data_IF_889273129687
#
_entry.id   IF_889273129687
#
_cell.length_a   1.000
_cell.length_b   1.000
_cell.length_c   1.000
_cell.angle_alpha   90.00
_cell.angle_beta   90.00
_cell.angle_gamma   90.00
#
_symmetry.space_group_name_H-M   'P 1'
#
loop_
_entity.id
_entity.type
_entity.pdbx_description
1 polymer ?
#
# COMPACT_ATOMS: atom_id res chain seq x y z
N UNK A 1 21.60 10.59 -8.92
CA UNK A 1 21.26 10.90 -7.74
C UNK A 1 20.29 10.17 -6.74
N UNK A 2 20.39 9.95 -5.51
CA UNK A 2 19.45 9.38 -4.83
C UNK A 2 18.45 9.90 -4.59
N UNK A 3 17.61 9.30 -4.80
CA UNK A 3 15.99 9.33 -4.68
C UNK A 3 15.60 10.23 -3.44
N UNK A 4 15.03 11.03 -3.22
CA UNK A 4 14.78 11.58 -1.72
C UNK A 4 13.38 11.16 -0.79
N UNK A 5 13.68 10.12 -0.14
CA UNK A 5 12.81 9.15 0.07
C UNK A 5 12.06 9.97 1.23
N UNK A 6 12.54 11.17 2.02
CA UNK A 6 11.60 11.99 3.15
C UNK A 6 9.94 12.05 2.99
N UNK A 7 9.62 11.97 3.85
CA UNK A 7 8.11 12.33 3.97
C UNK A 7 8.50 13.54 4.80
N UNK A 8 7.42 14.70 4.76
CA UNK A 8 6.67 16.18 5.30
C UNK A 8 5.60 16.48 5.17
N UNK A 9 5.26 17.33 6.16
CA UNK A 9 3.87 17.91 6.52
C UNK A 9 3.50 18.23 5.06
N UNK A 10 2.23 17.73 4.73
CA UNK A 10 1.26 18.43 3.77
C UNK A 10 0.60 19.20 3.50
N UNK A 11 -0.25 19.56 2.52
CA UNK A 11 -1.03 20.91 2.69
C UNK A 11 -2.14 20.74 2.20
N UNK A 12 -3.71 21.30 2.32
CA UNK A 12 -4.91 20.64 2.35
C UNK A 12 -5.45 19.91 2.76
N UNK A 13 -5.79 18.99 1.92
CA UNK A 13 -6.43 17.83 2.06
C UNK A 13 -5.15 16.66 2.33
N UNK A 14 -3.90 16.84 2.29
CA UNK A 14 -3.09 15.80 2.68
C UNK A 14 -2.76 16.42 3.85
N UNK A 15 -2.56 15.42 4.79
CA UNK A 15 -1.45 15.33 6.07
C UNK A 15 -0.51 15.54 5.98
N UNK A 16 0.55 14.66 4.68
CA UNK A 16 1.74 14.40 4.90
C UNK A 16 1.96 14.18 3.44
N UNK A 17 3.77 14.94 2.65
CA UNK A 17 3.53 14.20 1.11
C UNK A 17 5.22 13.68 0.80
N UNK A 18 5.00 13.08 0.38
CA UNK A 18 7.13 12.53 -0.03
C UNK A 18 7.36 13.27 -1.27
N UNK A 19 7.54 14.24 -1.47
CA UNK A 19 7.77 14.87 -3.01
C UNK A 19 9.10 14.03 -4.02
N UNK A 20 10.01 13.63 -3.31
CA UNK A 20 11.38 13.02 -3.57
C UNK A 20 10.92 12.10 -4.37
N UNK A 21 10.10 11.29 -4.55
CA UNK A 21 9.85 9.34 -5.17
C UNK A 21 10.19 10.25 -6.30
N UNK A 22 9.95 8.94 -7.38
CA UNK A 22 9.57 9.30 -8.56
C UNK A 22 8.52 9.94 -9.22
N UNK A 23 7.34 9.22 -8.51
CA UNK A 23 6.11 10.09 -8.86
C UNK A 23 5.56 10.78 -7.20
N UNK A 24 5.46 11.79 -7.00
CA UNK A 24 5.32 12.61 -5.66
C UNK A 24 4.11 11.26 -5.34
N UNK A 25 4.42 11.24 -3.65
CA UNK A 25 2.88 10.32 -3.12
C UNK A 25 2.60 11.31 -1.95
N UNK A 26 0.96 11.53 -1.62
CA UNK A 26 0.72 12.42 -0.80
C UNK A 26 -0.77 11.62 -0.47
N UNK A 27 -0.24 12.00 1.62
CA UNK A 27 -0.65 10.82 2.27
C UNK A 27 -2.20 11.59 2.70
N UNK A 28 -3.76 11.13 2.42
CA UNK A 28 -4.95 11.63 2.87
C UNK A 28 -5.11 11.76 4.01
N UNK A 29 -6.79 12.58 4.21
CA UNK A 29 -7.28 12.41 5.46
C UNK A 29 -8.29 11.71 5.58
N UNK A 30 -9.00 10.78 4.40
CA UNK A 30 -10.03 10.21 4.70
C UNK A 30 -9.92 8.71 4.13
N UNK A 31 -10.38 7.22 3.87
CA UNK A 31 -10.61 6.17 3.68
C UNK A 31 -10.47 6.17 1.77
N UNK A 32 -11.27 6.90 1.17
CA UNK A 32 -11.52 7.08 -0.20
C UNK A 32 -10.74 7.82 -1.40
N UNK A 33 -9.66 8.10 -0.31
CA UNK A 33 -8.36 9.44 -0.43
C UNK A 33 -7.41 8.95 0.36
N UNK A 34 -6.64 8.12 0.69
CA UNK A 34 -5.80 7.83 1.23
C UNK A 34 -4.44 7.73 0.71
N UNK A 35 -4.21 7.35 -0.09
CA UNK A 35 -2.92 8.01 -0.60
C UNK A 35 -2.69 8.84 -2.43
N UNK A 36 -2.19 9.16 -2.54
CA UNK A 36 -2.19 9.74 -4.03
C UNK A 36 -1.38 10.00 -4.36
N UNK A 37 -0.83 9.17 -5.33
CA UNK A 37 0.69 9.25 -6.58
C UNK A 37 0.07 10.00 -7.98
N UNK A 38 1.02 10.96 -7.71
CA UNK A 38 1.31 11.33 -8.83
C UNK A 38 1.74 11.55 -10.15
N UNK A 39 1.03 10.51 -11.08
CA UNK A 39 1.75 10.59 -12.37
C UNK A 39 1.27 11.53 -13.47
N UNK A 40 2.50 10.80 -14.40
CA UNK A 40 2.75 11.69 -16.03
C UNK A 40 0.76 12.05 -16.48
N UNK A 41 0.67 11.26 -16.58
CA UNK A 41 -1.19 10.82 -17.05
C UNK A 41 -2.52 11.22 -16.08
N UNK A 42 -2.25 11.95 -14.74
CA UNK A 42 -3.04 12.31 -13.54
C UNK A 42 -2.65 12.12 -12.56
N UNK A 43 -3.33 12.00 -10.88
CA UNK A 43 -3.37 11.07 -9.81
C UNK A 43 -3.89 10.30 -10.08
N UNK A 44 -3.75 9.12 -9.90
CA UNK A 44 -4.14 7.44 -9.05
C UNK A 44 -4.09 7.72 -7.40
N UNK A 45 -5.61 7.65 -7.17
CA UNK A 45 -5.79 8.06 -6.18
C UNK A 45 -6.37 6.78 -5.03
N UNK A 46 -5.65 6.40 -4.08
CA UNK A 46 -5.72 5.06 -3.63
C UNK A 46 -6.67 4.98 -2.33
N UNK A 47 -7.59 4.03 -2.33
CA UNK A 47 -8.88 4.20 -1.13
C UNK A 47 -8.75 2.46 -0.36
N UNK A 48 -8.76 2.63 0.76
CA UNK A 48 -9.32 1.80 1.92
C UNK A 48 -10.90 1.56 2.25
N UNK A 49 -11.53 0.53 1.58
CA UNK A 49 -13.02 0.12 1.84
C UNK A 49 -13.47 -0.08 2.81
N UNK A 50 -13.67 0.87 3.73
CA UNK A 50 -15.01 0.44 5.23
C UNK A 50 -13.76 0.86 6.05
N UNK A 51 -12.74 1.39 6.04
CA UNK A 51 -11.91 1.87 6.95
C UNK A 51 -12.08 3.35 7.65
N UNK A 52 -12.52 3.22 9.34
CA UNK A 52 -12.20 4.65 9.22
C UNK A 52 -10.91 5.31 9.86
N UNK A 53 -10.93 6.66 8.91
CA UNK A 53 -9.57 7.11 9.29
C UNK A 53 -9.28 7.90 10.84
N UNK A 54 -8.10 7.89 11.70
CA UNK A 54 -7.91 8.72 12.21
C UNK A 54 -6.78 9.92 11.89
N UNK A 55 -7.20 10.89 12.41
CA UNK A 55 -5.46 12.09 11.72
C UNK A 55 -4.13 11.03 12.31
N UNK A 56 -3.46 11.11 10.98
CA UNK A 56 -1.83 11.05 10.88
C UNK A 56 -1.34 11.05 11.78
N UNK A 57 -0.33 9.73 12.15
CA UNK A 57 0.53 11.03 12.58
C UNK A 57 1.87 10.28 11.81
N UNK A 58 3.33 11.33 12.18
CA UNK A 58 4.36 11.25 11.26
C UNK A 58 5.58 11.00 12.58
N UNK A 59 5.96 10.08 12.57
CA UNK A 59 7.05 9.71 13.46
C UNK A 59 7.92 8.50 12.92
N UNK A 60 9.23 9.00 13.32
CA UNK A 60 10.16 8.31 12.70
C UNK A 60 10.54 7.99 11.33
N UNK A 61 9.91 8.54 10.57
CA UNK A 61 9.91 8.66 8.82
C UNK A 61 8.39 7.68 8.66
N UNK A 62 7.82 7.10 9.15
CA UNK A 62 6.86 6.45 9.23
C UNK A 62 5.41 7.38 9.28
N UNK A 63 4.60 7.38 8.06
CA UNK A 63 3.25 7.83 8.67
C UNK A 63 2.01 6.97 9.06
N UNK A 64 1.49 6.75 10.38
CA UNK A 64 0.72 5.77 10.41
C UNK A 64 -0.60 6.75 10.79
N UNK A 65 -1.93 5.54 10.71
CA UNK A 65 -2.89 5.42 10.81
C UNK A 65 -3.55 4.39 11.88
N UNK A 66 -4.03 4.81 13.14
CA UNK A 66 -4.28 4.08 14.25
C UNK A 66 -5.53 3.83 14.08
N UNK A 67 -5.70 2.20 14.63
CA UNK A 67 -7.19 1.76 14.52
C UNK A 67 -8.29 2.03 13.13
N UNK A 68 -7.57 2.01 11.29
CA UNK A 68 -8.18 1.75 10.60
C UNK A 68 -9.08 1.07 10.49
N UNK A 69 -9.12 -0.21 11.15
CA UNK A 69 -10.06 -0.92 11.56
C UNK A 69 -9.75 -1.76 12.84
N UNK A 70 -10.83 -2.10 13.99
CA UNK A 70 -10.40 -2.81 15.39
C UNK A 70 -9.38 -3.50 14.98
N UNK A 71 -8.18 -3.45 15.41
CA UNK A 71 -7.09 -4.17 16.09
C UNK A 71 -6.28 -3.77 14.58
N UNK A 72 -6.34 -2.97 13.69
CA UNK A 72 -5.51 -2.94 12.37
C UNK A 72 -4.93 -1.96 12.63
N UNK A 73 -3.51 -1.58 12.52
CA UNK A 73 -3.33 0.06 12.37
C UNK A 73 -2.52 -0.15 10.56
N UNK A 74 -2.53 1.17 10.27
CA UNK A 74 -2.14 1.25 9.31
C UNK A 74 -0.71 2.35 8.72
N UNK A 75 0.33 1.46 8.35
CA UNK A 75 1.40 2.34 8.80
C UNK A 75 2.32 2.81 6.66
N UNK A 76 2.85 3.57 6.66
CA UNK A 76 3.19 4.21 5.15
C UNK A 76 4.43 4.49 5.37
N UNK A 77 5.76 3.84 4.67
CA UNK A 77 7.12 3.79 4.46
C UNK A 77 7.40 4.24 3.28
N UNK A 78 8.23 4.87 3.11
CA UNK A 78 8.68 4.85 1.88
C UNK A 78 10.59 5.05 1.46
N UNK A 79 10.85 3.60 1.61
CA UNK A 79 11.81 3.19 2.04
C UNK A 79 12.58 2.46 0.81
N UNK A 80 13.52 2.50 0.34
CA UNK A 80 14.21 2.06 -0.68
C UNK A 80 13.75 2.71 -2.43
N UNK A 81 12.97 3.82 -2.47
CA UNK A 81 11.76 4.39 -3.31
C UNK A 81 10.88 3.37 -3.54
N UNK A 82 10.38 2.58 -2.55
CA UNK A 82 9.13 2.15 -2.79
C UNK A 82 8.70 2.24 -1.61
N UNK A 83 6.81 2.72 -2.14
CA UNK A 83 6.17 2.75 -1.33
C UNK A 83 5.36 1.31 -0.06
N UNK A 84 5.88 1.15 0.59
CA UNK A 84 5.84 0.13 1.85
C UNK A 84 4.50 0.57 2.54
N UNK A 85 3.02 -0.25 2.63
CA UNK A 85 1.88 0.21 3.11
C UNK A 85 1.55 -0.87 4.23
N UNK A 86 2.01 -1.18 5.32
CA UNK A 86 2.22 -1.82 6.23
C UNK A 86 0.79 -1.78 7.31
N UNK A 87 -0.43 -3.09 7.09
CA UNK A 87 -1.26 -3.22 7.89
C UNK A 87 -0.86 -4.33 9.05
N UNK A 88 -0.64 -3.25 10.34
CA UNK A 88 -0.41 -3.80 11.53
C UNK A 88 -1.48 -4.83 12.45
N UNK A 89 -1.88 -5.97 12.36
CA UNK A 89 -2.41 -6.54 13.00
C UNK A 89 -2.51 -6.91 14.34
N UNK A 90 -3.00 -6.50 15.10
CA UNK A 90 -2.96 -6.54 16.48
C UNK A 90 -2.96 -8.39 17.15
N UNK A 91 -4.25 -8.67 16.50
CA UNK A 91 -4.03 -10.04 17.54
C UNK A 91 -5.44 -10.96 16.28
N UNK A 92 -5.05 -12.23 16.33
CA UNK A 92 -5.89 -12.99 15.39
C UNK A 92 -6.99 -12.76 15.48
N UNK A 93 -7.81 -11.67 16.33
CA UNK A 93 -9.77 -11.05 16.02
C UNK A 93 -9.86 -10.15 15.00
N UNK A 94 -7.96 -9.58 14.69
CA UNK A 94 -8.15 -8.13 13.73
C UNK A 94 -8.50 -8.58 12.72
N UNK A 95 -9.08 -7.74 11.97
CA UNK A 95 -9.78 -8.22 10.44
C UNK A 95 -8.19 -8.99 9.53
N UNK A 96 -8.31 -9.63 8.47
CA UNK A 96 -7.17 -10.39 8.28
C UNK A 96 -7.79 -9.80 5.93
N UNK A 97 -9.04 -9.48 5.90
CA UNK A 97 -9.06 -9.35 4.60
C UNK A 97 -9.34 -7.65 4.06
N UNK A 98 -9.05 -7.13 2.86
CA UNK A 98 -8.91 -5.57 2.85
C UNK A 98 -8.79 -6.06 1.41
N UNK A 99 -9.60 -4.00 1.11
CA UNK A 99 -10.36 -4.05 -0.14
C UNK A 99 -9.61 -2.44 -0.26
N UNK A 100 -8.48 -2.83 -1.01
CA UNK A 100 -7.91 -1.28 -1.48
C UNK A 100 -8.57 -0.88 -2.67
N UNK A 101 -8.59 0.12 -3.41
CA UNK A 101 -8.98 0.40 -4.18
C UNK A 101 -7.83 1.72 -5.12
N UNK A 102 -7.85 1.57 -6.46
CA UNK A 102 -7.03 2.33 -7.21
C UNK A 102 -7.83 3.47 -8.27
N UNK A 103 -8.25 4.62 -7.90
CA UNK A 103 -9.15 5.48 -8.54
C UNK A 103 -8.13 6.03 -9.81
N UNK A 104 -8.64 5.41 -11.04
CA UNK A 104 -8.46 5.60 -12.19
C UNK A 104 -9.15 5.46 -13.51
N UNK A 105 -9.85 6.50 -14.03
CA UNK A 105 -11.56 6.62 -14.46
C UNK A 105 -10.88 5.92 -15.70
N UNK A 106 -9.65 6.95 -16.10
CA UNK A 106 -9.17 6.58 -17.94
C UNK A 106 -8.57 5.48 -17.70
N UNK A 107 -8.38 4.82 -17.22
CA UNK A 107 -7.70 3.63 -17.24
C UNK A 107 -5.88 3.63 -17.79
N UNK A 108 -5.47 4.59 -17.12
CA UNK A 108 -3.90 5.14 -17.54
C UNK A 108 -3.32 4.41 -17.25
N UNK A 109 -3.07 3.10 -16.36
CA UNK A 109 -2.23 2.23 -16.06
C UNK A 109 -2.64 1.41 -16.73
N UNK A 110 -3.22 1.02 -17.38
CA UNK A 110 -3.54 0.27 -18.83
C UNK A 110 -4.17 -1.42 -18.18
N UNK A 111 -4.36 -2.74 -18.96
CA UNK A 111 -4.45 -3.84 -18.10
C UNK A 111 -3.33 -4.31 -17.39
N UNK A 112 -3.68 -4.76 -16.00
CA UNK A 112 -2.90 -5.41 -15.29
C UNK A 112 -3.07 -6.82 -15.62
N UNK A 113 -1.31 -7.47 -15.32
CA UNK A 113 -1.22 -8.52 -15.53
C UNK A 113 -0.24 -8.81 -14.48
N UNK A 114 -0.36 -10.31 -14.15
CA UNK A 114 0.27 -11.02 -12.88
C UNK A 114 1.22 -11.97 -13.69
N UNK A 115 2.38 -11.83 -12.98
CA UNK A 115 3.33 -12.37 -13.40
C UNK A 115 3.64 -14.49 -12.44
N UNK A 116 4.85 -14.88 -12.74
CA UNK A 116 5.27 -16.18 -11.55
C UNK A 116 5.10 -16.00 -10.55
N UNK A 117 5.41 -14.96 -10.10
CA UNK A 117 6.39 -14.28 -8.73
C UNK A 117 4.98 -14.01 -7.77
N UNK A 118 3.47 -13.81 -8.49
CA UNK A 118 2.49 -13.44 -7.79
C UNK A 118 2.50 -12.04 -7.77
N UNK A 119 3.43 -11.24 -8.55
CA UNK A 119 3.26 -9.54 -8.59
C UNK A 119 2.54 -9.19 -9.51
N UNK A 120 2.29 -8.24 -9.32
CA UNK A 120 0.87 -7.45 -10.38
C UNK A 120 1.66 -6.40 -11.27
N UNK A 121 1.81 -6.24 -12.39
CA UNK A 121 2.22 -5.11 -13.25
C UNK A 121 1.42 -4.68 -13.72
N UNK A 122 1.31 -3.36 -13.94
CA UNK A 122 0.57 -2.20 -14.99
C UNK A 122 1.44 -2.17 -16.29
N UNK A 123 0.82 -2.11 -17.16
CA UNK A 123 1.04 -2.34 -18.74
C UNK A 123 1.65 -0.80 -18.96
N UNK A 124 1.13 0.38 -18.66
CA UNK A 124 1.47 1.77 -19.11
C UNK A 124 2.56 2.09 -18.02
N UNK A 125 3.58 3.21 -18.55
CA UNK A 125 4.29 4.13 -17.27
C UNK A 125 3.53 5.34 -16.64
N UNK A 126 4.10 5.28 -15.82
CA UNK A 126 3.74 6.43 -14.76
C UNK A 126 4.35 7.29 -14.84
N UNK A 127 5.32 7.48 -15.10
CA UNK A 127 7.10 8.10 -15.62
C UNK A 127 8.02 8.11 -16.37
N UNK A 128 8.11 9.07 -16.69
CA UNK A 128 9.23 8.80 -17.99
C UNK A 128 10.18 7.39 -18.09
N UNK A 129 9.85 6.32 -18.61
CA UNK A 129 10.20 5.23 -18.35
C UNK A 129 10.09 4.29 -17.69
N UNK A 130 8.96 4.69 -16.47
CA UNK A 130 8.87 3.91 -15.30
C UNK A 130 7.65 3.23 -15.04
N UNK A 131 7.58 2.25 -14.69
CA UNK A 131 6.53 1.76 -14.50
C UNK A 131 5.73 1.34 -13.40
N UNK A 132 4.34 0.82 -12.80
CA UNK A 132 4.10 0.61 -11.57
C UNK A 132 3.44 -0.75 -11.16
N UNK A 133 4.34 -1.65 -10.18
CA UNK A 133 3.69 -2.46 -9.97
C UNK A 133 3.06 -2.71 -8.38
N UNK A 134 2.35 -3.85 -7.96
CA UNK A 134 1.94 -4.25 -6.92
C UNK A 134 2.69 -5.55 -6.90
N UNK A 135 4.09 -5.54 -5.94
CA UNK A 135 4.57 -6.59 -5.40
C UNK A 135 3.76 -7.76 -5.21
N UNK A 136 4.00 -8.99 -5.11
CA UNK A 136 3.67 -10.13 -4.11
C UNK A 136 3.23 -9.85 -2.82
N UNK A 137 2.30 -9.63 -2.22
CA UNK A 137 2.26 -9.62 -0.99
C UNK A 137 2.64 -11.00 0.11
N UNK A 138 3.11 -10.16 1.11
CA UNK A 138 3.73 -10.89 2.41
C UNK A 138 3.79 -10.49 3.49
N UNK A 139 3.52 -11.29 4.69
CA UNK A 139 3.20 -10.79 6.21
C UNK A 139 4.53 -11.47 6.73
N UNK A 140 4.72 -10.79 7.79
CA UNK A 140 5.50 -11.54 8.72
C UNK A 140 5.32 -10.73 10.18
N UNK A 141 5.95 -11.77 10.79
CA UNK A 141 5.46 -11.12 12.81
C UNK A 141 6.51 -10.10 13.32
N UNK A 142 6.19 -9.06 14.15
CA UNK A 142 7.03 -8.33 14.47
C UNK A 142 7.71 -8.13 15.50
N UNK A 143 8.01 -10.07 16.04
CA UNK A 143 8.71 -10.45 17.43
C UNK A 143 10.06 -11.01 16.94
N UNK A 144 10.39 -11.27 15.34
CA UNK A 144 11.44 -11.54 15.16
C UNK A 144 12.32 -10.61 14.44
N UNK A 145 13.91 -11.16 14.19
CA UNK A 145 14.77 -10.16 13.45
C UNK A 145 13.85 -10.11 12.12
N UNK A 146 13.73 -8.84 11.06
CA UNK A 146 13.06 -9.10 10.11
C UNK A 146 13.40 -10.05 9.48
N UNK A 147 12.36 -10.64 9.22
CA UNK A 147 12.37 -11.86 8.29
C UNK A 147 11.60 -11.72 7.02
N UNK A 148 12.23 -11.22 6.13
CA UNK A 148 11.43 -11.14 4.96
C UNK A 148 10.67 -12.47 4.70
N UNK A 149 9.09 -11.34 4.38
CA UNK A 149 7.63 -11.98 4.36
C UNK A 149 7.89 -13.39 3.46
N UNK A 150 7.07 -14.16 4.38
CA UNK A 150 6.99 -15.57 3.89
C UNK A 150 6.48 -15.64 2.43
N UNK A 151 7.16 -16.23 1.46
CA UNK A 151 6.10 -16.29 0.01
C UNK A 151 5.10 -17.33 0.59
N UNK A 152 3.74 -16.92 0.12
CA UNK A 152 2.76 -17.79 0.55
C UNK A 152 1.64 -17.56 2.14
N UNK A 153 2.53 -16.83 2.70
CA UNK A 153 1.74 -16.03 3.87
C UNK A 153 0.95 -14.62 3.46
N UNK A 154 0.01 -14.40 2.20
CA UNK A 154 -0.63 -13.34 2.08
C UNK A 154 -1.37 -13.43 0.28
N UNK A 155 -2.01 -13.39 -0.01
CA UNK A 155 -2.83 -13.30 -1.23
C UNK A 155 -3.22 -11.99 -1.66
N UNK A 156 -2.86 -11.46 -2.81
CA UNK A 156 -3.65 -10.78 -3.77
C UNK A 156 -4.11 -11.24 -5.13
N UNK A 157 -5.38 -10.03 -4.88
CA UNK A 157 -5.96 -10.09 -6.29
C UNK A 157 -6.30 -9.18 -6.70
N UNK A 158 -6.01 -8.28 -8.57
CA UNK A 158 -6.60 -7.24 -8.95
C UNK A 158 -7.61 -7.53 -10.19
N UNK A 159 -8.65 -6.58 -9.69
CA UNK A 159 -9.63 -6.50 -10.80
C UNK A 159 -9.81 -5.12 -11.62
N UNK A 160 -10.13 -5.61 -12.74
CA UNK A 160 -10.52 -3.89 -13.40
C UNK A 160 -11.55 -3.67 -13.12
N UNK A 161 -12.95 -2.40 -12.73
CA UNK A 161 -13.52 -1.63 -12.23
C UNK A 161 -13.81 -0.70 -13.45
N UNK A 162 -14.96 0.03 -13.38
CA UNK A 162 -15.23 1.06 -14.08
C UNK A 162 -14.68 2.41 -13.67
N UNK A 163 -14.01 2.32 -12.68
CA UNK A 163 -13.28 3.61 -12.24
C UNK A 163 -11.81 3.74 -11.72
N UNK A 164 -11.37 1.91 -12.24
CA UNK A 164 -9.79 1.92 -12.04
C UNK A 164 -9.62 0.66 -11.82
N UNK A 165 -9.12 0.00 -10.43
CA UNK A 165 -9.29 -1.36 -9.91
C UNK A 165 -9.20 -1.62 -8.30
N UNK A 166 -10.08 -2.64 -8.46
CA UNK A 166 -9.93 -3.45 -7.17
C UNK A 166 -8.93 -4.12 -6.86
N UNK A 167 -8.57 -4.02 -5.67
CA UNK A 167 -7.03 -4.78 -4.64
C UNK A 167 -7.76 -5.83 -3.82
N UNK A 168 -7.83 -6.83 -4.25
CA UNK A 168 -8.17 -7.64 -2.84
C UNK A 168 -6.95 -8.65 -2.28
N UNK A 169 -6.99 -8.33 -1.09
CA UNK A 169 -5.44 -8.42 0.01
C UNK A 169 -6.08 -9.90 0.87
N UNK A 170 -5.75 -10.49 1.37
CA UNK A 170 -6.40 -11.51 2.28
C UNK A 170 -4.95 -12.06 3.14
N UNK A 171 -4.82 -12.39 4.65
CA UNK A 171 -3.66 -13.18 4.80
C UNK A 171 -4.10 -14.55 4.76
N UNK A 172 -2.84 -15.24 4.27
CA UNK A 172 -2.69 -16.73 4.44
C UNK A 172 -3.42 -17.26 5.67
N UNK A 173 -4.71 -18.21 5.82
CA UNK A 173 -4.90 -18.63 7.37
C UNK A 173 -4.47 -19.75 7.65
N UNK A 174 -3.58 -21.02 7.10
CA UNK A 174 -3.17 -21.49 7.63
C UNK A 174 -1.36 -20.97 7.88
N UNK A 175 -0.85 -19.91 7.48
CA UNK A 175 0.27 -19.74 8.39
C UNK A 175 -0.06 -18.22 9.07
N UNK A 176 -1.05 -17.63 8.79
CA UNK A 176 -2.10 -16.62 10.32
C UNK A 176 -2.24 -17.99 11.88
N UNK A 177 -2.99 -18.98 11.18
CA UNK A 177 -3.40 -19.62 12.45
C UNK A 177 -1.71 -19.78 13.56
N UNK A 178 -0.69 -19.88 12.90
CA UNK A 178 0.74 -20.72 13.65
C UNK A 178 1.26 -19.15 13.84
N UNK A 179 1.19 -17.73 13.64
CA UNK A 179 1.69 -16.88 13.75
C UNK A 179 1.39 -15.92 15.12
N UNK A 180 3.05 -15.25 15.29
CA UNK A 180 3.11 -14.66 16.53
C UNK A 180 2.27 -13.35 15.93
N UNK A 181 1.30 -12.40 17.07
CA UNK A 181 0.58 -11.44 16.80
C UNK A 181 1.92 -10.21 17.31
N UNK A 182 2.33 -9.29 17.27
CA UNK A 182 1.41 -8.38 15.63
C UNK A 182 2.13 -8.88 14.43
N UNK A 183 0.93 -8.93 14.06
CA UNK A 183 1.42 -9.55 12.43
C UNK A 183 1.63 -8.30 11.33
N UNK A 184 2.47 -8.16 10.58
CA UNK A 184 2.52 -7.04 9.62
C UNK A 184 2.44 -7.37 8.17
N UNK A 185 1.18 -7.30 7.40
CA UNK A 185 0.91 -7.57 6.29
C UNK A 185 1.47 -6.17 5.05
N UNK A 186 1.93 -6.57 3.82
CA UNK A 186 2.45 -5.78 2.87
C UNK A 186 2.12 -6.07 1.49
N UNK A 187 0.89 -4.83 1.39
CA UNK A 187 0.83 -5.23 -0.01
C UNK A 187 1.23 -4.18 -0.57
N UNK A 188 2.53 -3.71 -1.08
CA UNK A 188 3.49 -2.94 -1.50
C UNK A 188 3.30 -2.19 -2.54
N UNK A 189 3.70 -1.00 -3.03
CA UNK A 189 3.97 -0.25 -4.21
C UNK A 189 5.03 0.09 -4.52
N UNK A 190 5.53 -0.59 -5.57
CA UNK A 190 7.23 -0.19 -6.52
C UNK A 190 6.83 0.28 -8.17
N UNK A 191 7.98 1.01 -8.05
CA UNK A 191 8.25 1.62 -9.58
C UNK A 191 9.30 0.85 -10.25
N UNK A 192 9.18 0.46 -11.51
CA UNK A 192 10.44 -0.41 -11.88
C UNK A 192 10.77 0.24 -13.28
#
# INVERSE_FOLDING_TARGET
MPIETAIVPGQGDFAFEAPGLVNPVRFGRTAESLVTIDTVAGPLVFGLQGATLSEPVLEDGVVRYAQVFTGVDLEFRTDDGRLGKHFVLADAKARQDFRLTIHDPEHTLGEPSRDEGGAWQFENWVAYGTGLELPAPAAWTQTGDRVVGLPGSAHQEVTVTSTGYEVRLELDRAWADEAEFPVVLDPAVEWY
#
